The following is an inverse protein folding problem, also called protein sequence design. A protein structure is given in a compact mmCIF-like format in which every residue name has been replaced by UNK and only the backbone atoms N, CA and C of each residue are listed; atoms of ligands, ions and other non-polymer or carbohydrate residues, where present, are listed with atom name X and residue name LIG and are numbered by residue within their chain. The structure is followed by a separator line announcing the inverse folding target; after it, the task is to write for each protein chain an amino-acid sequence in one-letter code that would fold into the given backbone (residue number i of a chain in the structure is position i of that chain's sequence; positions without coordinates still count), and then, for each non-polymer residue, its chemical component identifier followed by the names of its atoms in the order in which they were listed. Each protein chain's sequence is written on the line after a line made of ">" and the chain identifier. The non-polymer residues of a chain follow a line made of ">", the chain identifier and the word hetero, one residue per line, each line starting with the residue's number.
data_IF_679034172734
#
_entry.id   IF_679034172734
#
_cell.length_a   1.000
_cell.length_b   1.000
_cell.length_c   1.000
_cell.angle_alpha   90.00
_cell.angle_beta   90.00
_cell.angle_gamma   90.00
#
_symmetry.space_group_name_H-M   'P 1'
#
loop_
_entity.id
_entity.type
_entity.pdbx_description
1 polymer ?
#
# COMPACT_ATOMS: atom_id res chain seq x y z
N UNK A 1 0.35 -2.25 1.87
CA UNK A 1 -0.19 -3.01 3.96
C UNK A 1 0.03 -4.25 3.73
N UNK A 2 0.97 -5.03 4.59
CA UNK A 2 0.14 -6.45 4.68
C UNK A 2 -1.00 -6.67 5.83
N UNK A 3 -1.04 -7.41 6.12
CA UNK A 3 -1.81 -8.41 7.53
C UNK A 3 -0.91 -9.74 8.03
N UNK A 4 -1.29 -9.89 8.80
CA UNK A 4 -1.16 -11.07 9.95
C UNK A 4 -2.53 -11.72 10.97
N UNK A 5 -2.70 -12.85 10.51
CA UNK A 5 -3.75 -13.70 11.89
C UNK A 5 -2.62 -14.36 13.37
N UNK A 6 -1.45 -13.89 12.68
CA UNK A 6 -0.61 -14.74 14.19
C UNK A 6 -0.29 -13.15 14.79
N UNK A 7 -0.78 -13.92 16.18
CA UNK A 7 -0.87 -12.84 17.35
C UNK A 7 -0.07 -11.67 18.00
N UNK A 8 1.05 -12.85 17.38
CA UNK A 8 2.61 -11.98 18.35
C UNK A 8 2.98 -11.06 17.05
N UNK A 9 2.48 -11.04 15.58
CA UNK A 9 2.95 -9.85 14.73
C UNK A 9 2.68 -8.55 15.00
N UNK A 10 0.97 -8.23 15.10
CA UNK A 10 0.75 -7.08 15.24
C UNK A 10 1.29 -6.19 16.11
N UNK A 11 1.40 -6.65 17.26
CA UNK A 11 2.88 -5.86 18.50
C UNK A 11 3.63 -5.16 17.81
N UNK A 12 4.76 -6.02 17.18
CA UNK A 12 5.75 -6.20 16.90
C UNK A 12 6.00 -5.05 15.77
N UNK A 13 5.09 -4.56 14.89
CA UNK A 13 4.77 -3.68 13.88
C UNK A 13 3.31 -3.34 13.55
N UNK A 14 3.16 -2.38 14.27
CA UNK A 14 2.46 -1.08 14.03
C UNK A 14 1.52 -0.60 12.96
N UNK A 15 2.10 -1.13 11.70
CA UNK A 15 1.91 -1.01 10.42
C UNK A 15 0.72 -2.64 9.78
N UNK A 16 0.80 -3.13 10.53
CA UNK A 16 0.18 -4.88 9.73
C UNK A 16 -1.09 -4.68 10.30
N UNK A 17 -2.00 -5.34 9.52
CA UNK A 17 -3.71 -5.33 10.11
C UNK A 17 -3.41 -6.67 10.66
N UNK A 18 -4.44 -7.00 11.59
CA UNK A 18 -5.09 -8.39 12.08
C UNK A 18 -5.44 -9.26 11.02
N UNK A 19 -5.90 -8.23 9.78
CA UNK A 19 -6.75 -9.34 8.59
C UNK A 19 -6.86 -8.81 7.88
N UNK A 20 -6.55 -9.53 6.21
CA UNK A 20 -6.92 -8.87 4.78
C UNK A 20 -8.21 -8.24 4.83
N UNK A 21 -9.41 -8.19 5.49
CA UNK A 21 -10.31 -6.79 5.02
C UNK A 21 -9.70 -5.81 5.80
N UNK A 22 -9.44 -6.26 6.84
CA UNK A 22 -8.92 -4.64 7.61
C UNK A 22 -7.71 -4.16 7.09
N UNK A 23 -6.63 -4.84 6.28
CA UNK A 23 -5.85 -3.73 5.52
C UNK A 23 -6.51 -3.31 4.21
N UNK A 24 -7.45 -4.28 3.76
CA UNK A 24 -7.98 -3.52 2.11
C UNK A 24 -9.07 -2.58 2.76
N UNK A 25 -9.74 -2.28 3.65
CA UNK A 25 -10.48 -1.12 4.67
C UNK A 25 -9.87 -0.01 4.86
N UNK A 26 -8.67 -0.42 5.46
CA UNK A 26 -7.77 0.57 5.60
C UNK A 26 -7.02 1.88 4.44
N UNK A 27 -6.68 0.71 3.49
CA UNK A 27 -6.21 1.21 2.34
C UNK A 27 -7.31 2.16 1.68
N UNK A 28 -8.57 1.48 1.59
CA UNK A 28 -9.46 1.78 1.01
C UNK A 28 -10.05 3.24 1.75
N UNK A 29 -10.43 3.70 2.78
CA UNK A 29 -10.01 5.24 3.16
C UNK A 29 -9.11 6.11 3.32
N UNK A 30 -8.25 5.37 2.93
CA UNK A 30 -7.09 6.33 2.92
C UNK A 30 -7.09 6.91 1.43
N UNK A 31 -7.15 6.30 0.76
CA UNK A 31 -7.11 6.54 -0.80
C UNK A 31 -8.61 7.79 -0.57
N UNK A 32 -9.46 7.09 -0.60
CA UNK A 32 -10.63 7.62 -0.79
C UNK A 32 -11.15 9.11 -0.29
N UNK A 33 -9.90 9.32 1.32
CA UNK A 33 -10.04 10.63 2.23
C UNK A 33 -9.26 11.70 1.38
N UNK A 34 -8.18 10.86 0.58
CA UNK A 34 -7.21 11.69 0.36
C UNK A 34 -7.42 12.81 -1.12
N UNK A 35 -8.03 11.47 -2.20
CA UNK A 35 -8.37 11.97 -3.34
C UNK A 35 -9.71 13.29 -2.84
N UNK A 36 -10.86 13.05 -2.04
CA UNK A 36 -11.84 13.96 -1.68
C UNK A 36 -10.61 15.51 -0.73
N UNK A 37 -9.72 15.47 -0.45
CA UNK A 37 -9.06 16.51 0.42
C UNK A 37 -8.78 17.08 -0.97
N UNK A 38 -8.04 16.12 -1.72
CA UNK A 38 -7.46 17.17 -3.20
C UNK A 38 -8.73 17.74 -3.54
N UNK A 39 -9.64 17.01 -4.44
CA UNK A 39 -10.21 17.27 -4.72
C UNK A 39 -11.30 18.85 -3.81
N UNK A 40 -11.36 19.08 -2.87
CA UNK A 40 -11.52 20.18 -1.79
C UNK A 40 -11.03 21.02 -2.06
N UNK A 41 -9.90 20.97 -1.88
CA UNK A 41 -8.62 22.27 -1.78
C UNK A 41 -8.60 22.31 -3.69
N UNK A 42 -8.65 21.78 -4.67
CA UNK A 42 -9.24 22.20 -6.00
C UNK A 42 -10.70 22.87 -6.13
N UNK A 43 -11.84 22.33 -5.53
CA UNK A 43 -12.60 23.30 -5.53
C UNK A 43 -12.46 24.79 -4.79
N UNK A 44 -11.94 24.64 -3.78
CA UNK A 44 -11.66 26.25 -3.00
C UNK A 44 -10.99 26.47 -3.68
N UNK A 45 -10.04 26.26 -4.41
CA UNK A 45 -9.13 27.13 -4.89
C UNK A 45 -9.61 27.26 -6.58
N UNK A 46 -10.79 26.76 -7.01
CA UNK A 46 -11.32 27.60 -7.44
C UNK A 46 -12.87 28.12 -7.72
N UNK A 47 -12.59 28.63 -6.23
CA UNK A 47 -13.47 29.94 -5.65
C UNK A 47 -15.34 29.45 -5.52
N UNK A 48 -15.09 27.98 -5.03
CA UNK A 48 -16.73 27.59 -5.36
C UNK A 48 -16.99 27.15 -3.68
N UNK A 49 -18.30 27.90 -3.07
CA UNK A 49 -18.72 27.19 -2.17
C UNK A 49 -18.29 26.40 -1.11
N UNK A 50 -18.00 26.01 0.10
CA UNK A 50 -18.05 25.07 0.46
C UNK A 50 -19.22 24.13 0.21
N UNK A 51 -20.48 24.69 0.73
CA UNK A 51 -21.89 23.82 0.05
C UNK A 51 -21.65 23.22 -1.13
N UNK A 52 -21.08 23.62 -2.20
CA UNK A 52 -21.63 23.11 -3.66
C UNK A 52 -20.14 22.25 -3.95
N UNK A 53 -18.89 22.33 -3.28
CA UNK A 53 -17.97 21.32 -3.22
C UNK A 53 -18.18 19.61 -2.81
N UNK A 54 -18.91 19.98 -1.24
CA UNK A 54 -19.94 19.24 -0.58
C UNK A 54 -20.80 18.29 -1.24
N UNK A 55 -21.32 19.07 -1.87
CA UNK A 55 -22.31 18.61 -3.05
C UNK A 55 -21.84 17.93 -4.24
N UNK A 56 -20.86 18.06 -4.95
CA UNK A 56 -20.70 17.46 -5.68
C UNK A 56 -19.62 16.26 -5.06
N UNK A 57 -18.89 16.24 -4.34
CA UNK A 57 -18.64 14.89 -3.55
C UNK A 57 -19.19 14.17 -3.30
N UNK A 58 -20.51 14.65 -2.83
CA UNK A 58 -21.25 13.67 -2.72
C UNK A 58 -21.60 12.82 -3.73
N UNK A 59 -21.60 13.00 -5.24
CA UNK A 59 -22.13 12.41 -6.06
C UNK A 59 -21.13 11.46 -6.56
N UNK A 60 -20.01 10.97 -6.08
CA UNK A 60 -18.39 10.58 -6.08
C UNK A 60 -18.91 9.15 -6.01
N UNK A 61 -18.14 8.09 -6.58
CA UNK A 61 -18.46 6.81 -6.52
C UNK A 61 -17.05 5.97 -6.48
N UNK A 62 -16.18 5.67 -5.38
CA UNK A 62 -14.93 5.25 -5.63
C UNK A 62 -15.08 3.86 -4.94
N UNK A 63 -14.36 2.89 -6.05
CA UNK A 63 -13.93 1.60 -5.98
C UNK A 63 -12.38 1.74 -5.85
N UNK A 64 -11.81 0.96 -4.88
CA UNK A 64 -10.40 0.23 -4.98
C UNK A 64 -9.97 -1.10 -4.72
N UNK A 65 -9.38 -1.49 -5.35
CA UNK A 65 -8.90 -3.50 -5.37
C UNK A 65 -7.68 -2.57 -5.18
N UNK A 66 -6.99 -3.68 -4.20
CA UNK A 66 -5.61 -3.88 -3.53
C UNK A 66 -5.80 -5.43 -2.62
N UNK A 67 -4.69 -6.26 -3.01
CA UNK A 67 -4.49 -7.27 -2.53
C UNK A 67 -3.12 -7.02 -1.69
N UNK A 68 -3.92 -7.18 0.00
CA UNK A 68 -2.54 -7.21 0.86
C UNK A 68 -1.96 -8.03 0.42
N UNK A 69 -0.34 -8.41 1.25
CA UNK A 69 0.33 -9.72 1.28
C UNK A 69 -0.08 -9.85 2.92
N UNK A 70 -0.33 -11.08 2.95
CA UNK A 70 0.10 -12.12 4.14
C UNK A 70 1.16 -12.22 4.67
N UNK A 71 1.93 -11.49 5.85
CA UNK A 71 2.70 -11.75 6.92
C UNK A 71 3.08 -13.00 7.56
N UNK A 72 2.68 -14.28 7.67
CA UNK A 72 2.89 -14.98 8.95
C UNK A 72 4.13 -15.21 10.21
N UNK A 73 4.94 -14.73 9.35
CA UNK A 73 5.95 -14.36 10.79
C UNK A 73 6.78 -13.38 10.29
N UNK A 74 7.57 -12.47 11.10
CA UNK A 74 8.31 -10.89 10.81
C UNK A 74 9.64 -11.13 11.09
N UNK A 75 10.30 -10.34 10.43
CA UNK A 75 12.29 -10.21 10.72
C UNK A 75 12.39 -9.12 10.51
N UNK A 76 12.98 -8.31 11.86
CA UNK A 76 13.20 -7.23 11.48
C UNK A 76 14.93 -7.09 10.89
N UNK A 77 14.55 -6.88 9.50
CA UNK A 77 15.65 -7.14 8.93
C UNK A 77 16.25 -8.39 8.29
N UNK A 78 17.46 -8.25 7.42
CA UNK A 78 18.06 -9.81 7.18
C UNK A 78 18.87 -9.93 7.74
N UNK A 79 19.51 -9.10 9.17
CA UNK A 79 20.40 -9.75 10.08
C UNK A 79 19.62 -10.78 11.33
N UNK A 80 18.14 -10.73 11.50
CA UNK A 80 17.39 -11.49 12.55
C UNK A 80 18.04 -13.09 12.56
N UNK A 81 18.88 -13.44 13.42
CA UNK A 81 19.47 -15.30 14.13
C UNK A 81 18.15 -15.90 14.08
N UNK A 82 17.01 -15.67 14.13
CA UNK A 82 15.86 -16.45 14.50
C UNK A 82 15.47 -17.25 13.07
N UNK A 83 15.71 -18.62 13.32
CA UNK A 83 15.22 -19.35 12.19
C UNK A 83 14.02 -20.04 11.34
N UNK A 84 14.08 -19.64 10.40
CA UNK A 84 12.62 -20.59 9.62
C UNK A 84 12.91 -21.96 8.96
N UNK A 85 12.20 -22.86 9.94
CA UNK A 85 11.97 -23.80 8.85
C UNK A 85 11.73 -24.18 7.51
N UNK A 86 12.11 -25.41 6.92
CA UNK A 86 11.53 -25.72 5.53
C UNK A 86 10.29 -25.21 5.42
N UNK A 87 9.54 -24.39 3.92
CA UNK A 87 8.78 -24.52 4.03
C UNK A 87 8.09 -23.15 4.38
N UNK A 88 8.85 -22.54 5.45
CA UNK A 88 8.08 -21.64 5.88
C UNK A 88 8.89 -20.30 5.22
N UNK A 89 8.06 -19.19 5.44
CA UNK A 89 8.06 -17.56 4.62
C UNK A 89 7.76 -16.52 6.19
N UNK A 90 8.92 -15.57 6.03
CA UNK A 90 8.46 -14.30 6.68
C UNK A 90 8.84 -12.75 6.31
N UNK A 91 8.16 -12.34 6.77
CA UNK A 91 7.98 -11.13 5.99
C UNK A 91 9.16 -10.31 6.36
N UNK A 92 9.91 -9.51 6.03
CA UNK A 92 11.45 -9.20 6.20
C UNK A 92 10.61 -7.59 6.20
N UNK A 93 11.27 -6.56 7.53
CA UNK A 93 10.25 -5.26 7.59
C UNK A 93 11.88 -4.38 7.94
N UNK A 94 11.91 -2.78 7.97
CA UNK A 94 12.67 -2.10 7.73
C UNK A 94 12.16 -0.78 8.04
N UNK A 95 12.02 -0.47 9.45
CA UNK A 95 11.63 0.77 10.14
C UNK A 95 9.70 0.34 9.58
N UNK A 96 9.07 -0.70 9.89
CA UNK A 96 7.82 -0.91 10.34
C UNK A 96 7.19 -1.11 9.09
N UNK A 97 8.28 -0.95 7.32
CA UNK A 97 7.54 -1.33 6.14
C UNK A 97 7.65 -3.07 5.97
N UNK A 98 7.14 -3.96 5.30
CA UNK A 98 7.59 -5.27 4.02
C UNK A 98 8.13 -4.61 2.91
N UNK A 99 9.89 -4.64 3.05
CA UNK A 99 10.77 -4.39 2.18
C UNK A 99 11.33 -5.55 1.15
N UNK A 100 10.74 -6.77 1.91
CA UNK A 100 10.74 -8.46 1.06
C UNK A 100 10.55 -9.93 2.05
N UNK A 101 10.45 -10.29 0.83
CA UNK A 101 10.20 -12.05 1.77
C UNK A 101 11.06 -12.99 1.92
N UNK A 102 11.42 -13.22 2.72
CA UNK A 102 12.25 -14.31 3.23
C UNK A 102 11.44 -15.83 3.08
N UNK A 103 11.82 -16.95 2.30
CA UNK A 103 11.65 -18.69 2.04
C UNK A 103 12.84 -19.07 2.19
N UNK A 104 12.45 -19.76 3.35
CA UNK A 104 13.44 -21.39 3.06
C UNK A 104 13.33 -22.45 2.78
N UNK A 105 13.60 -23.23 1.87
CA UNK A 105 13.76 -24.29 1.02
C UNK A 105 13.80 -25.44 1.66
N UNK A 106 15.07 -25.54 2.51
CA UNK A 106 15.35 -26.49 3.04
C UNK A 106 16.26 -26.25 4.67
N UNK A 107 15.75 -27.39 5.59
CA UNK A 107 16.38 -26.78 6.49
C UNK A 107 16.01 -25.87 7.92
N UNK A 108 16.34 -25.76 9.48
CA UNK A 108 16.39 -24.89 9.56
C UNK A 108 17.39 -23.79 9.32
N UNK A 109 16.94 -22.05 9.29
CA UNK A 109 17.76 -21.11 8.79
C UNK A 109 17.17 -19.73 8.86
N UNK A 110 18.32 -19.56 9.09
CA UNK A 110 17.75 -17.21 9.37
C UNK A 110 17.55 -16.69 7.88
N UNK A 111 17.01 -15.54 7.74
CA UNK A 111 17.13 -14.49 6.63
C UNK A 111 18.44 -13.80 6.06
N UNK A 112 19.38 -14.24 6.57
CA UNK A 112 20.97 -14.10 7.09
C UNK A 112 21.28 -13.92 5.42
N UNK A 113 21.94 -13.12 4.85
CA UNK A 113 22.54 -13.31 3.72
C UNK A 113 23.59 -14.45 3.74
N UNK A 114 24.12 -15.87 3.56
CA UNK A 114 24.84 -16.97 3.01
C UNK A 114 26.22 -16.08 2.25
N UNK A 115 27.36 -16.54 2.83
CA UNK A 115 28.28 -15.99 1.71
C UNK A 115 28.32 -16.76 0.20
N UNK A 116 28.65 -15.84 -0.59
CA UNK A 116 28.78 -16.87 -1.64
C UNK A 116 29.76 -18.11 -2.01
N UNK A 117 28.80 -19.14 -1.99
CA UNK A 117 29.83 -20.35 -2.10
C UNK A 117 28.97 -21.25 -1.40
N UNK A 118 28.02 -20.84 -0.29
CA UNK A 118 27.10 -21.70 0.34
C UNK A 118 26.56 -22.50 -0.79
N UNK A 119 25.85 -23.54 -0.77
CA UNK A 119 25.18 -24.48 -1.97
C UNK A 119 23.44 -23.84 -2.30
N UNK A 120 23.53 -24.21 -3.23
CA UNK A 120 22.00 -23.59 -3.67
C UNK A 120 20.79 -23.86 -2.38
N UNK A 121 20.60 -24.04 -1.34
CA UNK A 121 19.66 -23.92 -0.22
C UNK A 121 19.96 -22.86 0.50
N UNK A 122 20.77 -21.70 0.19
CA UNK A 122 20.01 -20.15 0.89
C UNK A 122 19.25 -20.13 0.63
N UNK A 123 18.91 -19.07 1.87
CA UNK A 123 17.21 -18.33 2.42
C UNK A 123 17.28 -17.61 0.96
N UNK A 124 15.67 -17.64 0.20
CA UNK A 124 15.44 -17.18 -1.04
C UNK A 124 14.85 -15.87 -0.51
N UNK A 125 16.07 -14.33 -0.32
CA UNK A 125 15.44 -13.04 -0.17
C UNK A 125 14.67 -12.76 -1.39
N UNK A 126 13.73 -12.27 -1.41
CA UNK A 126 12.65 -11.56 -2.61
C UNK A 126 11.65 -10.78 -2.63
N UNK A 127 12.08 -9.43 -3.01
CA UNK A 127 11.49 -8.46 -3.53
C UNK A 127 9.49 -8.89 -3.19
N UNK A 128 8.92 -8.07 -2.54
CA UNK A 128 7.64 -7.76 -2.36
C UNK A 128 6.89 -7.86 -3.88
N UNK A 129 6.09 -8.49 -4.23
CA UNK A 129 5.59 -9.22 -5.85
C UNK A 129 4.59 -8.04 -5.97
N UNK A 130 4.85 -7.59 -7.12
CA UNK A 130 3.92 -5.92 -7.93
C UNK A 130 2.34 -6.31 -7.35
N UNK A 131 1.09 -7.64 -7.34
CA UNK A 131 0.12 -7.36 -6.72
C UNK A 131 -0.20 -7.00 -5.44
N UNK A 132 1.43 -7.23 -4.55
CA UNK A 132 0.86 -6.58 -3.30
C UNK A 132 1.40 -4.68 -3.17
N UNK A 133 2.16 -4.27 -4.13
CA UNK A 133 2.41 -3.21 -4.30
C UNK A 133 1.30 -2.03 -5.29
N UNK A 134 0.91 -2.85 -6.19
CA UNK A 134 -0.84 -1.92 -6.78
C UNK A 134 -1.89 -1.95 -6.08
N UNK A 135 -2.05 -0.12 -5.95
CA UNK A 135 -3.56 -0.12 -5.91
C UNK A 135 -4.03 0.06 -7.13
N UNK A 136 -5.46 -0.50 -7.12
CA UNK A 136 -6.06 -0.59 -8.68
C UNK A 136 -7.53 0.92 -8.46
N UNK A 137 -8.72 1.25 -9.03
CA UNK A 137 -9.43 1.22 -8.71
C UNK A 137 -10.37 2.66 -9.64
N UNK A 138 -11.69 2.47 -9.70
CA UNK A 138 -12.50 3.57 -10.47
C UNK A 138 -13.23 4.25 -10.07
N UNK A 139 -13.29 5.15 -10.60
CA UNK A 139 -13.96 6.83 -9.45
C UNK A 139 -15.00 7.16 -10.69
N UNK A 140 -16.09 7.26 -10.41
CA UNK A 140 -17.28 7.21 -11.12
C UNK A 140 -17.73 8.51 -10.65
N UNK A 141 -18.70 9.53 -11.39
CA UNK A 141 -19.67 10.24 -10.61
C UNK A 141 -20.81 11.43 -11.78
N UNK A 142 -21.70 11.66 -11.32
CA UNK A 142 -22.99 11.60 -11.86
C UNK A 142 -22.61 13.21 -11.79
N UNK A 143 -21.96 13.85 -11.90
CA UNK A 143 -21.62 15.64 -11.86
C UNK A 143 -21.39 15.71 -12.91
N UNK A 144 -22.04 16.57 -13.73
CA UNK A 144 -21.46 16.75 -15.39
C UNK A 144 -20.12 17.64 -15.66
N UNK A 145 -20.21 18.26 -14.18
CA UNK A 145 -18.82 19.30 -14.71
C UNK A 145 -17.33 18.51 -14.33
N UNK A 146 -17.17 17.52 -13.21
CA UNK A 146 -16.30 16.63 -13.25
C UNK A 146 -16.52 15.32 -14.64
N UNK A 147 -17.74 14.86 -14.82
CA UNK A 147 -17.52 13.87 -15.65
C UNK A 147 -16.79 14.63 -17.07
N UNK A 148 -16.73 16.15 -17.72
CA UNK A 148 -16.07 16.56 -18.42
C UNK A 148 -14.92 16.77 -18.63
N UNK A 149 -14.17 16.74 -17.45
CA UNK A 149 -12.40 16.60 -16.79
C UNK A 149 -11.75 15.78 -18.17
N UNK A 150 -10.92 16.32 -18.76
CA UNK A 150 -10.15 15.89 -19.04
C UNK A 150 -9.19 15.02 -18.45
N UNK A 151 -8.42 14.01 -19.42
CA UNK A 151 -7.39 12.68 -18.92
C UNK A 151 -6.73 13.73 -17.47
N UNK A 152 -5.89 14.53 -18.48
CA UNK A 152 -4.67 16.01 -17.73
C UNK A 152 -5.36 16.33 -16.13
N UNK A 153 -6.93 16.77 -16.09
CA UNK A 153 -7.50 17.43 -14.97
C UNK A 153 -7.25 16.04 -14.15
N UNK A 154 -7.62 14.56 -14.12
CA UNK A 154 -7.65 14.06 -13.84
C UNK A 154 -6.71 13.35 -13.08
N UNK A 155 -5.48 13.27 -14.18
CA UNK A 155 -3.84 13.22 -13.70
C UNK A 155 -3.41 13.87 -12.64
N UNK A 156 -3.44 15.13 -12.51
CA UNK A 156 -3.59 16.56 -12.39
C UNK A 156 -3.81 15.99 -10.33
N UNK A 157 -5.14 15.51 -10.31
CA UNK A 157 -5.89 14.93 -8.72
C UNK A 157 -5.21 13.74 -8.16
N UNK A 158 -4.88 12.89 -8.49
CA UNK A 158 -3.98 11.84 -8.52
C UNK A 158 -2.91 11.45 -8.34
N UNK A 159 -1.73 12.39 -9.07
CA UNK A 159 -0.80 12.88 -8.37
C UNK A 159 -0.82 13.92 -7.50
N UNK A 160 -1.59 14.74 -7.44
CA UNK A 160 -1.59 15.87 -5.86
C UNK A 160 -1.93 14.15 -4.61
N UNK A 161 -2.82 13.82 -4.90
CA UNK A 161 -2.88 12.71 -3.86
C UNK A 161 -1.81 12.13 -3.65
N UNK A 162 -1.09 10.92 -4.06
CA UNK A 162 0.13 10.36 -4.50
C UNK A 162 1.03 11.30 -3.53
N UNK A 163 0.97 13.08 -3.85
CA UNK A 163 2.29 13.99 -3.34
C UNK A 163 1.91 13.91 -1.26
N UNK A 164 0.45 14.16 -1.35
CA UNK A 164 -0.14 14.51 -0.28
C UNK A 164 -0.41 13.25 0.42
N UNK A 165 -0.17 11.52 0.02
CA UNK A 165 0.43 10.91 1.14
C UNK A 165 1.81 10.50 1.19
N UNK A 166 2.66 11.20 0.06
CA UNK A 166 3.92 10.76 0.13
C UNK A 166 4.91 12.04 1.21
N UNK A 167 3.63 12.91 1.28
CA UNK A 167 4.36 14.04 2.45
C UNK A 167 3.67 13.79 4.03
N UNK A 168 2.69 12.69 4.14
CA UNK A 168 1.48 13.23 5.19
C UNK A 168 2.55 11.98 5.93
N UNK A 169 1.91 11.29 7.00
CA UNK A 169 2.15 10.37 7.92
C UNK A 169 2.51 8.62 7.44
N UNK A 170 1.95 8.71 6.18
CA UNK A 170 2.48 7.34 4.86
C UNK A 170 3.65 7.93 4.03
N UNK A 171 4.46 8.47 4.36
CA UNK A 171 5.18 9.01 2.97
C UNK A 171 6.55 7.50 2.96
N UNK A 172 6.45 6.97 4.34
CA UNK A 172 7.26 6.01 3.88
C UNK A 172 6.90 4.59 3.19
N UNK A 173 5.28 4.68 2.94
CA UNK A 173 5.15 3.82 1.84
C UNK A 173 4.56 4.31 0.57
N UNK A 174 4.90 5.48 0.49
CA UNK A 174 4.15 6.34 -0.76
C UNK A 174 5.27 6.99 -1.51
N UNK A 175 6.50 7.38 -0.92
CA UNK A 175 7.47 7.84 -1.26
C UNK A 175 8.17 8.10 -2.75
N UNK A 176 7.68 6.31 -3.23
CA UNK A 176 8.21 6.16 -4.58
C UNK A 176 6.89 5.53 -5.52
N UNK A 177 5.91 5.94 -5.41
CA UNK A 177 4.29 5.79 -5.45
C UNK A 177 4.24 6.61 -6.99
N UNK A 178 4.24 6.24 -7.58
CA UNK A 178 3.07 7.02 -8.92
C UNK A 178 2.03 6.64 -9.41
N UNK A 179 1.48 7.08 -10.15
CA UNK A 179 -0.03 6.96 -10.59
C UNK A 179 -0.36 6.98 -12.24
N UNK A 180 -1.45 6.07 -12.26
CA UNK A 180 -1.59 6.62 -14.16
C UNK A 180 -3.17 6.59 -13.81
N UNK A 181 -4.14 7.11 -14.92
CA UNK A 181 -5.26 7.17 -15.40
C UNK A 181 -5.37 6.49 -16.31
N UNK A 182 -6.33 5.39 -16.22
CA UNK A 182 -6.84 4.65 -17.86
C UNK A 182 -8.13 5.23 -18.19
N UNK A 183 -8.37 4.66 -19.44
CA UNK A 183 -9.77 5.17 -19.71
C UNK A 183 -10.72 3.44 -19.68
N UNK A 184 -11.35 3.21 -18.80
CA UNK A 184 -12.27 2.37 -18.68
C UNK A 184 -13.48 2.45 -20.35
#
# INVERSE_FOLDING_TARGET
>A
MAYSTAPDVPPQASGIATSAEGARRFVDRLIMQTVFDVLQSQGRSALLPDAVISAILSQLTMTVTYTPLMCPKLRIGVEDPERLNAGESACIIVDGTVTAICSIDAGPRSCAPVPAGGGANGPKITPVPDPHLTISGSLSTTNIIMASWSRAMWQSVVNRAIRMLALGPFRRHFFSATATVGRS
#
